data_IF_397698372525
#
_entry.id   IF_397698372525
#
_cell.length_a   1.000
_cell.length_b   1.000
_cell.length_c   1.000
_cell.angle_alpha   90.00
_cell.angle_beta   90.00
_cell.angle_gamma   90.00
#
_symmetry.space_group_name_H-M   'P 1'
#
loop_
_entity.id
_entity.type
_entity.pdbx_description
1 polymer ?
#
# COMPACT_ATOMS: atom_id res chain seq x y z
N UNK A 1 24.59 -2.57 -30.11
CA UNK A 1 22.98 -1.68 -30.38
C UNK A 1 22.14 -3.29 -30.14
N UNK A 2 21.15 -3.21 -29.46
CA UNK A 2 20.30 -4.24 -29.27
C UNK A 2 19.28 -3.27 -30.98
N UNK A 3 19.15 -4.13 -31.86
CA UNK A 3 18.75 -3.95 -32.93
C UNK A 3 16.90 -3.98 -32.50
N UNK A 4 16.08 -2.95 -33.23
CA UNK A 4 14.90 -2.93 -32.70
C UNK A 4 14.06 -3.57 -33.38
N UNK A 5 14.30 -5.16 -32.94
CA UNK A 5 12.95 -5.88 -33.72
C UNK A 5 11.29 -5.47 -33.99
N UNK A 6 11.04 -4.57 -33.07
CA UNK A 6 9.62 -3.46 -33.57
C UNK A 6 10.14 -2.62 -34.05
N UNK A 7 11.19 -2.43 -34.95
CA UNK A 7 11.27 -0.93 -35.43
C UNK A 7 10.52 -0.68 -36.56
N UNK A 8 10.35 -2.14 -37.44
CA UNK A 8 9.28 -1.79 -38.57
C UNK A 8 7.92 -2.04 -38.28
N UNK A 9 7.32 -1.98 -37.21
CA UNK A 9 5.96 -1.32 -36.59
C UNK A 9 5.84 0.40 -36.44
N UNK A 10 7.62 0.70 -36.48
CA UNK A 10 7.39 2.03 -35.63
C UNK A 10 7.94 2.94 -37.24
N UNK A 11 8.28 2.48 -38.13
CA UNK A 11 8.69 2.83 -39.58
C UNK A 11 7.77 3.01 -40.76
N UNK A 12 6.16 2.76 -40.14
CA UNK A 12 5.95 3.38 -41.45
C UNK A 12 6.20 4.92 -41.23
N UNK A 13 6.33 5.48 -42.40
CA UNK A 13 6.65 6.18 -42.52
C UNK A 13 5.72 7.79 -41.82
N UNK A 14 6.27 9.00 -41.50
CA UNK A 14 5.78 10.11 -41.17
C UNK A 14 5.61 10.61 -43.13
N UNK A 15 4.62 9.64 -43.86
CA UNK A 15 4.50 10.10 -45.32
C UNK A 15 3.89 11.55 -45.44
N UNK A 16 4.52 11.99 -45.84
CA UNK A 16 5.41 13.72 -45.76
C UNK A 16 4.06 14.72 -45.42
N UNK A 17 4.19 15.59 -44.86
CA UNK A 17 3.48 17.16 -44.95
C UNK A 17 3.57 17.77 -46.22
N UNK A 18 3.96 16.87 -47.49
CA UNK A 18 3.22 16.92 -48.96
C UNK A 18 2.94 15.57 -49.47
N UNK A 19 1.44 16.41 -49.81
CA UNK A 19 0.51 15.21 -50.15
C UNK A 19 -0.31 14.21 -49.64
N UNK A 20 -1.24 15.48 -48.48
CA UNK A 20 -2.83 15.22 -48.12
C UNK A 20 -3.47 14.29 -49.88
N UNK A 21 -3.25 13.52 -50.07
CA UNK A 21 -4.37 12.49 -50.61
C UNK A 21 -4.17 11.23 -50.90
N UNK A 22 -5.10 10.34 -50.46
CA UNK A 22 -5.41 9.03 -51.20
C UNK A 22 -4.09 7.73 -50.50
N UNK A 23 -3.71 7.88 -49.15
CA UNK A 23 -3.34 6.77 -49.07
C UNK A 23 -3.50 6.45 -47.51
N UNK A 24 -4.91 6.21 -47.11
CA UNK A 24 -5.50 5.28 -46.36
C UNK A 24 -4.79 3.93 -45.83
N UNK A 25 -3.93 4.11 -45.39
CA UNK A 25 -3.51 2.47 -45.34
C UNK A 25 -4.09 2.17 -44.00
N UNK A 26 -5.11 1.40 -44.68
CA UNK A 26 -6.64 0.87 -43.44
C UNK A 26 -5.93 -0.06 -42.42
N UNK A 27 -6.08 0.21 -41.55
CA UNK A 27 -6.00 -0.71 -40.30
C UNK A 27 -5.82 -2.02 -40.33
N UNK A 28 -6.73 -2.80 -41.23
CA UNK A 28 -6.62 -4.15 -41.90
C UNK A 28 -5.23 -4.46 -41.86
N UNK A 29 -4.42 -3.44 -42.43
CA UNK A 29 -3.06 -3.44 -43.10
C UNK A 29 -1.96 -3.57 -41.89
N UNK A 30 -2.12 -2.76 -40.77
CA UNK A 30 -1.28 -2.88 -39.57
C UNK A 30 -1.52 -4.20 -38.41
N UNK A 31 -2.87 -4.70 -38.43
CA UNK A 31 -3.61 -5.73 -37.67
C UNK A 31 -2.36 -6.86 -38.27
N UNK A 32 -2.50 -7.39 -40.01
CA UNK A 32 -2.03 -8.21 -39.79
C UNK A 32 -0.67 -8.50 -40.09
N UNK A 33 -0.15 -7.24 -40.06
CA UNK A 33 1.76 -6.91 -39.72
C UNK A 33 2.06 -7.39 -38.83
N UNK A 34 1.43 -6.72 -37.67
CA UNK A 34 1.62 -7.34 -36.08
C UNK A 34 1.11 -8.76 -35.75
N UNK A 35 0.18 -9.79 -36.18
CA UNK A 35 0.34 -10.79 -36.27
C UNK A 35 1.00 -11.31 -37.07
N UNK A 36 1.65 -11.21 -38.41
CA UNK A 36 2.87 -12.15 -38.97
C UNK A 36 4.19 -11.90 -37.93
N UNK A 37 4.13 -10.51 -37.41
CA UNK A 37 5.67 -10.61 -36.84
C UNK A 37 5.48 -10.91 -35.45
N UNK A 38 4.44 -11.76 -34.96
CA UNK A 38 4.64 -11.66 -33.48
C UNK A 38 5.70 -12.87 -33.19
N UNK A 39 5.76 -14.01 -34.05
CA UNK A 39 6.13 -15.25 -34.03
C UNK A 39 7.98 -14.89 -34.01
N UNK A 40 8.36 -13.79 -35.14
CA UNK A 40 9.29 -13.34 -35.23
C UNK A 40 9.79 -12.67 -33.84
N UNK A 41 9.17 -11.69 -33.17
CA UNK A 41 9.48 -11.01 -32.26
C UNK A 41 9.53 -11.70 -30.87
N UNK A 42 8.83 -12.79 -30.75
CA UNK A 42 8.70 -13.86 -29.34
C UNK A 42 10.17 -15.02 -29.92
N UNK A 43 10.63 -15.21 -30.94
CA UNK A 43 11.64 -15.83 -31.52
C UNK A 43 13.51 -15.06 -30.76
N UNK A 44 13.20 -13.69 -30.91
CA UNK A 44 13.87 -12.43 -30.60
C UNK A 44 14.08 -12.56 -29.41
N UNK A 45 12.75 -12.49 -28.40
CA UNK A 45 12.94 -12.49 -27.05
C UNK A 45 13.48 -13.57 -26.15
N UNK A 46 12.93 -14.67 -26.63
CA UNK A 46 13.57 -16.14 -26.47
C UNK A 46 15.14 -15.68 -26.57
N UNK A 47 15.77 -15.74 -27.76
CA UNK A 47 16.87 -15.75 -28.35
C UNK A 47 17.86 -14.50 -27.02
N UNK A 48 17.40 -13.30 -26.80
CA UNK A 48 17.78 -12.76 -26.03
C UNK A 48 17.79 -12.80 -24.74
N UNK A 49 16.80 -13.33 -23.86
CA UNK A 49 16.81 -14.13 -22.45
C UNK A 49 18.00 -15.30 -22.18
N UNK A 50 18.35 -16.26 -23.25
CA UNK A 50 19.02 -16.92 -23.19
C UNK A 50 20.34 -17.15 -23.88
N UNK A 51 20.65 -15.76 -23.83
CA UNK A 51 21.73 -15.21 -24.40
C UNK A 51 23.02 -15.06 -23.21
N UNK A 52 24.17 -14.54 -23.46
CA UNK A 52 25.67 -14.61 -23.16
C UNK A 52 25.31 -13.47 -22.45
N UNK A 53 24.42 -12.55 -22.02
CA UNK A 53 24.52 -11.11 -21.86
C UNK A 53 24.43 -11.31 -20.07
N UNK A 54 24.52 -9.99 -19.25
CA UNK A 54 24.81 -9.52 -17.92
C UNK A 54 22.68 -9.57 -18.19
N UNK A 55 22.68 -9.73 -16.67
CA UNK A 55 21.06 -9.50 -16.61
C UNK A 55 20.72 -8.42 -16.56
N UNK A 56 21.91 -7.29 -15.88
CA UNK A 56 21.34 -5.46 -16.31
C UNK A 56 21.05 -5.53 -17.85
N UNK A 57 21.65 -6.06 -19.02
CA UNK A 57 21.38 -5.73 -20.39
C UNK A 57 20.26 -6.71 -20.82
N UNK A 58 19.83 -7.53 -20.07
CA UNK A 58 18.57 -8.32 -20.29
C UNK A 58 17.31 -7.44 -20.00
N UNK A 59 17.53 -6.87 -18.49
CA UNK A 59 16.53 -6.06 -18.17
C UNK A 59 16.22 -4.66 -18.93
N UNK A 60 17.08 -3.96 -19.72
CA UNK A 60 17.36 -3.07 -20.59
C UNK A 60 16.36 -3.09 -21.43
N UNK A 61 16.74 -4.42 -22.34
CA UNK A 61 15.91 -4.84 -23.48
C UNK A 61 14.82 -4.77 -23.49
N UNK A 62 14.18 -5.81 -22.11
CA UNK A 62 12.91 -6.34 -22.05
C UNK A 62 12.06 -4.92 -21.69
N UNK A 63 12.88 -4.36 -20.91
CA UNK A 63 12.21 -2.73 -20.29
C UNK A 63 12.15 -1.67 -21.66
N UNK A 64 12.68 -1.99 -22.48
CA UNK A 64 12.84 -1.05 -23.89
C UNK A 64 11.59 -1.83 -24.96
N UNK A 65 11.13 -3.13 -25.06
CA UNK A 65 10.55 -3.58 -25.51
C UNK A 65 8.86 -3.25 -24.74
N UNK A 66 8.94 -3.30 -23.52
CA UNK A 66 7.54 -2.81 -22.80
C UNK A 66 7.37 -1.54 -23.23
N UNK A 67 7.74 -1.01 -22.75
CA UNK A 67 7.91 0.61 -23.24
C UNK A 67 7.63 1.19 -24.85
N UNK A 68 8.40 0.56 -25.92
CA UNK A 68 7.62 0.22 -27.21
C UNK A 68 6.53 0.30 -27.20
N UNK A 69 6.17 -0.81 -26.95
CA UNK A 69 4.73 -1.81 -26.86
C UNK A 69 3.86 -1.32 -26.26
N UNK A 70 3.91 -0.24 -25.02
CA UNK A 70 2.98 0.47 -24.84
C UNK A 70 2.73 2.09 -25.19
N UNK A 71 3.70 2.44 -25.68
CA UNK A 71 3.47 3.21 -26.65
C UNK A 71 3.22 3.38 -28.11
N UNK A 72 3.15 2.06 -28.79
CA UNK A 72 2.29 1.40 -29.57
C UNK A 72 0.22 1.29 -29.18
N UNK A 73 0.26 0.54 -28.21
CA UNK A 73 -0.90 0.85 -27.96
C UNK A 73 -1.54 1.93 -27.12
N UNK A 74 -1.15 2.87 -26.97
CA UNK A 74 -1.19 4.52 -26.61
C UNK A 74 -1.62 5.27 -28.20
N UNK A 75 -0.76 4.92 -29.07
CA UNK A 75 -1.06 5.40 -30.32
C UNK A 75 -2.14 4.97 -30.98
N UNK A 76 -2.37 3.75 -31.22
CA UNK A 76 -3.41 2.93 -31.83
C UNK A 76 -4.66 2.94 -31.06
N UNK A 77 -5.01 3.46 -30.14
CA UNK A 77 -5.74 3.33 -29.51
C UNK A 77 -7.47 3.21 -29.95
N UNK A 78 -7.40 3.59 -31.11
CA UNK A 78 -8.88 3.93 -31.48
C UNK A 78 -9.04 2.81 -32.37
N UNK A 79 -8.01 2.14 -33.02
CA UNK A 79 -7.73 0.77 -33.89
C UNK A 79 -8.23 -0.61 -32.87
N UNK A 80 -9.42 -1.50 -33.03
CA UNK A 80 -10.16 -2.12 -32.08
C UNK A 80 -8.81 -3.63 -32.39
N UNK A 81 -8.83 -3.92 -33.97
CA UNK A 81 -8.18 -4.97 -34.35
C UNK A 81 -6.83 -4.83 -34.27
N UNK A 82 -6.11 -3.64 -33.92
CA UNK A 82 -4.80 -3.46 -33.88
C UNK A 82 -4.34 -3.72 -32.33
N UNK A 83 -5.32 -2.96 -31.94
CA UNK A 83 -5.12 -3.00 -30.00
C UNK A 83 -5.22 -4.75 -29.67
N UNK A 84 -6.12 -5.37 -30.45
CA UNK A 84 -5.98 -6.81 -30.06
C UNK A 84 -4.95 -7.68 -29.78
N UNK A 85 -4.48 -7.01 -31.11
CA UNK A 85 -3.28 -7.80 -30.97
C UNK A 85 -1.75 -7.66 -30.69
N UNK A 86 -1.61 -6.67 -30.34
CA UNK A 86 -0.81 -5.41 -29.47
C UNK A 86 -0.63 -6.15 -28.23
N UNK A 87 -2.31 -5.62 -27.32
CA UNK A 87 -2.14 -6.21 -25.99
C UNK A 87 -2.16 -7.86 -25.50
N UNK A 88 -2.58 -8.48 -26.69
CA UNK A 88 -1.56 -10.41 -27.06
C UNK A 88 -0.33 -10.50 -26.80
N UNK A 89 0.01 -9.77 -27.72
CA UNK A 89 2.15 -9.46 -27.97
C UNK A 89 2.72 -8.88 -26.40
N UNK A 90 1.71 -7.76 -25.11
CA UNK A 90 2.44 -7.44 -24.16
C UNK A 90 1.66 -8.33 -23.62
N UNK A 91 0.72 -9.54 -23.36
CA UNK A 91 0.43 -10.34 -22.42
C UNK A 91 1.58 -11.27 -22.67
N UNK A 92 2.16 -11.80 -23.91
CA UNK A 92 3.34 -13.13 -23.55
C UNK A 92 4.29 -12.33 -23.39
N UNK A 93 4.91 -10.99 -23.85
CA UNK A 93 5.92 -10.02 -23.26
C UNK A 93 6.26 -10.57 -21.72
N UNK A 94 4.85 -9.94 -20.98
CA UNK A 94 4.70 -10.28 -19.16
C UNK A 94 4.51 -11.57 -18.90
N UNK A 95 4.25 -12.08 -19.47
CA UNK A 95 3.86 -13.93 -19.05
C UNK A 95 5.39 -14.63 -19.05
N UNK A 96 6.69 -14.50 -19.96
CA UNK A 96 7.67 -15.30 -20.52
C UNK A 96 8.55 -14.59 -19.60
N UNK A 97 8.50 -12.58 -19.46
CA UNK A 97 9.83 -12.08 -19.13
C UNK A 97 9.06 -10.74 -18.34
N UNK A 98 8.35 -10.68 -17.40
CA UNK A 98 7.61 -10.07 -16.69
C UNK A 98 8.92 -9.71 -15.18
N UNK A 99 9.70 -10.80 -15.52
CA UNK A 99 10.54 -10.84 -13.83
C UNK A 99 11.77 -9.59 -14.93
N UNK A 100 11.61 -9.24 -15.88
CA UNK A 100 13.07 -8.81 -16.27
C UNK A 100 12.40 -7.08 -16.32
N UNK A 101 11.15 -7.21 -16.05
CA UNK A 101 10.81 -5.59 -16.33
C UNK A 101 10.00 -5.08 -15.59
N UNK A 102 10.68 -3.73 -15.04
CA UNK A 102 10.62 -2.51 -13.85
C UNK A 102 9.33 -2.29 -13.85
N UNK A 103 8.72 -2.41 -12.72
CA UNK A 103 7.16 -2.57 -12.11
C UNK A 103 7.01 -0.65 -11.69
N UNK A 104 8.09 -0.15 -11.91
CA UNK A 104 7.54 1.20 -11.49
C UNK A 104 7.12 1.97 -13.17
N UNK A 105 7.30 1.20 -13.74
CA UNK A 105 6.97 1.45 -15.68
C UNK A 105 5.44 1.97 -15.57
N UNK A 106 4.94 3.11 -16.37
CA UNK A 106 3.45 3.46 -16.57
C UNK A 106 3.47 2.60 -17.63
N UNK A 107 1.93 1.65 -17.63
CA UNK A 107 1.39 1.21 -18.33
C UNK A 107 0.08 1.87 -19.48
N UNK A 108 0.20 1.87 -21.10
CA UNK A 108 -0.89 2.13 -21.37
C UNK A 108 -1.53 2.19 -20.60
N UNK A 109 -3.25 2.95 -20.93
CA UNK A 109 -4.43 3.04 -20.34
C UNK A 109 -5.19 2.24 -20.84
N UNK A 110 -5.05 2.17 -22.43
CA UNK A 110 -6.24 1.08 -22.90
C UNK A 110 -5.32 -0.60 -22.98
N UNK A 111 -4.30 -0.77 -22.58
CA UNK A 111 -3.50 -1.81 -22.06
C UNK A 111 -3.95 -2.19 -20.70
N UNK A 112 -4.46 -1.58 -19.74
CA UNK A 112 -4.40 -1.23 -18.31
C UNK A 112 -6.32 -1.75 -18.13
N UNK A 113 -6.78 -0.69 -19.13
CA UNK A 113 -8.38 -1.47 -19.09
C UNK A 113 -8.56 -2.91 -19.65
N UNK A 114 -7.91 -3.23 -20.80
CA UNK A 114 -7.72 -4.55 -21.55
C UNK A 114 -7.99 -5.21 -20.23
N UNK A 115 -6.69 -5.60 -19.70
CA UNK A 115 -6.35 -6.42 -17.92
C UNK A 115 -7.41 -6.20 -16.98
N UNK A 116 -7.81 -5.04 -16.78
CA UNK A 116 -9.11 -5.09 -15.85
C UNK A 116 -9.89 -5.41 -16.14
N UNK A 117 -10.64 -5.49 -17.53
CA UNK A 117 -11.66 -6.21 -18.11
C UNK A 117 -11.32 -8.20 -18.46
N UNK A 118 -9.94 -8.07 -18.28
CA UNK A 118 -10.02 -9.70 -18.31
C UNK A 118 -10.08 -10.25 -16.89
N UNK A 119 -9.80 -9.25 -15.62
CA UNK A 119 -9.96 -10.01 -14.26
C UNK A 119 -11.19 -9.34 -13.84
N UNK A 120 -12.12 -8.75 -14.79
CA UNK A 120 -13.66 -8.54 -14.04
C UNK A 120 -14.28 -9.31 -13.29
N UNK A 121 -15.16 -10.15 -14.52
CA UNK A 121 -15.48 -11.33 -13.91
C UNK A 121 -15.34 -11.79 -12.78
N UNK A 122 -13.85 -12.19 -12.34
CA UNK A 122 -13.33 -12.91 -11.43
C UNK A 122 -13.29 -11.93 -9.90
N UNK A 123 -13.31 -10.64 -10.24
CA UNK A 123 -13.86 -9.77 -9.20
C UNK A 123 -15.49 -9.93 -9.13
N UNK A 124 -16.12 -9.33 -9.72
CA UNK A 124 -17.81 -9.46 -9.86
C UNK A 124 -18.62 -10.99 -8.88
N UNK A 125 -18.06 -12.00 -9.27
CA UNK A 125 -17.65 -12.84 -8.72
C UNK A 125 -17.54 -13.12 -7.34
N UNK A 126 -16.50 -12.65 -6.96
CA UNK A 126 -15.91 -12.69 -5.16
C UNK A 126 -16.67 -11.75 -5.08
N UNK A 127 -17.02 -10.78 -5.40
CA UNK A 127 -18.13 -9.55 -4.04
C UNK A 127 -19.39 -10.14 -4.41
N UNK A 128 -20.20 -10.75 -5.80
CA UNK A 128 -21.22 -11.41 -4.86
C UNK A 128 -21.50 -12.62 -4.15
N UNK A 129 -19.62 -13.15 -3.94
CA UNK A 129 -20.10 -14.64 -2.98
C UNK A 129 -19.63 -13.87 -2.00
N UNK A 130 -18.90 -12.87 -1.50
CA UNK A 130 -18.77 -12.11 -0.46
C UNK A 130 -19.98 -11.79 0.43
N UNK A 131 -20.63 -10.94 -0.51
CA UNK A 131 -22.24 -10.43 0.01
C UNK A 131 -22.93 -11.55 0.77
N UNK A 132 -23.30 -12.81 0.33
CA UNK A 132 -23.81 -14.02 0.48
C UNK A 132 -23.21 -14.95 1.88
N UNK A 133 -22.25 -14.49 2.07
CA UNK A 133 -20.96 -15.52 2.86
C UNK A 133 -21.53 -14.92 4.25
N UNK A 134 -20.84 -15.96 5.43
CA UNK A 134 -21.44 -15.55 6.56
C UNK A 134 -20.01 -14.52 7.81
N UNK A 135 -19.81 -13.74 6.47
CA UNK A 135 -18.10 -13.06 7.41
C UNK A 135 -18.41 -11.98 8.09
N UNK A 136 -17.89 -11.12 9.09
CA UNK A 136 -18.00 -10.08 9.58
C UNK A 136 -18.06 -9.14 8.69
N UNK A 137 -19.78 -8.78 9.61
CA UNK A 137 -19.81 -6.98 8.42
C UNK A 137 -18.81 -5.80 8.36
N UNK A 138 -17.83 -5.92 9.60
CA UNK A 138 -16.97 -5.12 9.38
C UNK A 138 -15.76 -5.58 8.60
N UNK A 139 -15.36 -6.53 8.24
CA UNK A 139 -14.64 -6.81 6.97
C UNK A 139 -15.36 -6.88 5.52
N UNK A 140 -16.19 -7.27 5.57
CA UNK A 140 -17.46 -7.34 4.73
C UNK A 140 -17.14 -5.80 4.14
N UNK A 141 -17.50 -4.67 5.01
CA UNK A 141 -18.03 -3.45 4.79
C UNK A 141 -16.21 -2.52 4.56
N UNK A 142 -15.32 -3.06 4.80
CA UNK A 142 -13.71 -2.91 4.67
C UNK A 142 -13.52 -3.60 3.38
N UNK A 143 -13.99 -4.63 2.72
CA UNK A 143 -13.67 -5.17 1.10
C UNK A 143 -14.60 -4.44 0.30
N UNK A 144 -16.15 -3.87 0.46
CA UNK A 144 -16.53 -3.58 0.02
C UNK A 144 -16.16 -2.19 -0.68
N UNK A 145 -15.88 -1.55 0.15
CA UNK A 145 -15.32 0.14 0.80
C UNK A 145 -14.02 -0.20 -0.51
N UNK A 146 -13.21 -0.87 -0.14
CA UNK A 146 -12.00 -0.75 -0.64
C UNK A 146 -11.19 -1.59 -2.05
N UNK A 147 -12.21 -2.57 -2.49
CA UNK A 147 -12.05 -2.89 -3.85
C UNK A 147 -12.68 -2.35 -4.46
N UNK A 148 -13.92 -1.91 -5.07
CA UNK A 148 -14.19 -1.20 -6.44
C UNK A 148 -13.62 -0.19 -6.84
N UNK A 149 -12.91 1.06 -6.00
CA UNK A 149 -12.02 1.55 -7.04
C UNK A 149 -10.77 0.94 -7.84
N UNK A 150 -10.41 0.08 -7.07
CA UNK A 150 -9.36 -0.54 -7.77
C UNK A 150 -9.75 -1.60 -8.98
N UNK A 151 -11.30 -2.07 -9.16
CA UNK A 151 -11.79 -2.53 -10.51
C UNK A 151 -12.34 -1.19 -11.64
N UNK A 152 -12.77 -0.23 -11.02
CA UNK A 152 -13.96 0.35 -11.52
C UNK A 152 -13.65 1.93 -12.05
N UNK A 153 -12.57 2.56 -11.34
CA UNK A 153 -11.91 3.57 -11.20
C UNK A 153 -10.09 3.37 -11.50
N UNK A 154 -9.97 4.29 -13.27
CA UNK A 154 -8.58 4.08 -13.46
C UNK A 154 -8.73 5.70 -13.51
N UNK A 155 -7.66 6.17 -12.25
CA UNK A 155 -6.85 7.86 -12.23
C UNK A 155 -5.93 7.73 -13.83
N UNK A 156 -6.71 8.82 -14.71
CA UNK A 156 -5.78 8.56 -15.99
C UNK A 156 -4.14 8.95 -16.00
N UNK A 157 -3.31 8.07 -16.58
CA UNK A 157 -2.12 8.70 -16.66
C UNK A 157 -1.14 8.02 -15.38
N UNK A 158 -1.90 7.21 -14.75
CA UNK A 158 -0.99 6.30 -13.25
C UNK A 158 -0.56 5.59 -12.70
N UNK A 159 -1.32 4.29 -13.66
CA UNK A 159 -1.05 3.29 -13.23
C UNK A 159 0.24 2.48 -13.10
N UNK A 160 0.90 1.90 -12.82
CA UNK A 160 2.19 1.14 -13.11
C UNK A 160 1.97 0.02 -13.22
N UNK A 161 2.90 -0.73 -13.93
CA UNK A 161 2.60 -2.32 -13.68
C UNK A 161 2.98 -3.11 -12.52
N UNK A 162 3.45 -2.50 -11.91
CA UNK A 162 3.39 -3.56 -10.12
C UNK A 162 2.12 -2.88 -9.67
N UNK A 163 0.95 -1.77 -9.78
CA UNK A 163 0.01 -1.90 -9.16
C UNK A 163 -1.20 -3.06 -10.18
N UNK A 164 -1.03 -3.44 -11.40
CA UNK A 164 -1.47 -4.33 -12.01
C UNK A 164 -1.06 -5.06 -12.12
N UNK A 165 -0.43 -5.72 -11.58
CA UNK A 165 0.25 -6.84 -10.67
C UNK A 165 -0.47 -7.73 -9.59
N UNK A 166 -0.66 -6.15 -9.10
CA UNK A 166 -1.09 -6.21 -7.63
C UNK A 166 -2.34 -6.62 -7.73
N UNK A 167 -3.03 -5.79 -8.56
CA UNK A 167 -4.83 -5.85 -8.71
C UNK A 167 -5.05 -7.33 -9.08
N UNK A 168 -4.73 -8.37 -10.16
CA UNK A 168 -4.72 -9.30 -10.77
C UNK A 168 -4.01 -10.29 -9.79
N UNK A 169 -2.86 -10.34 -8.99
CA UNK A 169 -2.20 -11.37 -7.75
C UNK A 169 -3.56 -11.48 -6.93
N UNK A 170 -4.13 -9.86 -6.44
CA UNK A 170 -5.28 -9.94 -5.20
C UNK A 170 -6.62 -10.80 -5.34
N UNK A 171 -7.14 -10.60 -6.98
CA UNK A 171 -8.27 -10.80 -6.56
C UNK A 171 -7.97 -12.58 -7.61
N UNK A 172 -6.82 -13.20 -7.89
CA UNK A 172 -6.45 -14.10 -8.08
C UNK A 172 -6.27 -15.23 -6.87
N UNK A 173 -5.94 -14.46 -5.94
CA UNK A 173 -5.60 -15.12 -4.68
C UNK A 173 -7.02 -15.18 -3.60
N UNK A 174 -7.85 -14.67 -4.04
CA UNK A 174 -9.13 -14.12 -3.36
C UNK A 174 -10.24 -15.10 -4.19
N UNK A 175 -10.29 -15.24 -5.39
CA UNK A 175 -10.74 -16.45 -6.19
C UNK A 175 -10.19 -17.59 -6.42
N UNK A 176 -9.10 -18.09 -5.78
CA UNK A 176 -8.60 -19.35 -6.34
C UNK A 176 -9.29 -20.60 -6.31
N UNK A 177 -9.68 -21.05 -7.44
CA UNK A 177 -10.88 -21.88 -7.55
C UNK A 177 -10.84 -23.09 -6.69
N UNK A 178 -10.10 -23.57 -5.43
CA UNK A 178 -9.60 -24.27 -4.62
C UNK A 178 -10.28 -24.27 -3.28
N UNK A 179 -10.64 -22.54 -3.12
CA UNK A 179 -11.59 -22.02 -2.37
C UNK A 179 -13.30 -22.57 -2.88
N UNK A 180 -13.53 -23.90 -2.21
CA UNK A 180 -14.77 -24.16 -2.30
C UNK A 180 -15.79 -22.98 -1.39
N UNK A 181 -16.09 -21.97 -1.70
CA UNK A 181 -16.50 -20.61 -1.41
C UNK A 181 -17.49 -20.77 0.25
N UNK A 182 -18.36 -22.05 -0.04
CA UNK A 182 -18.72 -22.56 0.97
C UNK A 182 -18.00 -22.91 2.47
N UNK A 183 -16.85 -22.76 2.03
CA UNK A 183 -15.83 -23.35 3.31
C UNK A 183 -14.68 -22.25 3.60
N UNK A 184 -14.60 -21.05 2.75
CA UNK A 184 -14.22 -19.42 2.86
C UNK A 184 -14.55 -19.10 4.68
N UNK A 185 -13.30 -19.65 5.39
CA UNK A 185 -13.88 -19.00 6.65
C UNK A 185 -12.90 -17.34 6.78
N UNK A 186 -13.68 -16.41 8.30
CA UNK A 186 -12.93 -15.33 7.64
C UNK A 186 -11.74 -15.21 8.13
N UNK A 187 -10.74 -16.03 8.97
CA UNK A 187 -9.90 -16.12 9.01
C UNK A 187 -8.95 -16.43 7.53
N UNK A 188 -9.46 -17.50 6.96
CA UNK A 188 -8.98 -18.04 6.13
C UNK A 188 -8.58 -16.35 4.99
N UNK A 189 -9.74 -15.66 4.89
CA UNK A 189 -9.81 -14.66 3.89
C UNK A 189 -8.73 -13.55 4.36
N UNK A 190 -8.34 -13.54 5.85
CA UNK A 190 -7.66 -12.69 6.97
C UNK A 190 -6.16 -12.88 6.50
N UNK A 191 -5.70 -14.51 6.14
CA UNK A 191 -4.76 -14.66 5.88
C UNK A 191 -3.92 -14.78 4.76
N UNK A 192 -5.43 -14.61 3.74
CA UNK A 192 -5.21 -14.18 1.90
C UNK A 192 -4.96 -12.87 2.10
N UNK A 193 -5.62 -11.79 2.56
CA UNK A 193 -5.20 -10.35 2.55
C UNK A 193 -3.89 -10.13 3.29
N UNK A 194 -3.56 -10.75 4.10
CA UNK A 194 -2.16 -10.48 4.66
C UNK A 194 -0.98 -11.37 3.63
N UNK A 195 -1.25 -12.63 3.37
CA UNK A 195 -0.67 -12.92 2.26
C UNK A 195 -0.13 -12.05 1.59
N UNK A 196 -0.99 -11.09 0.71
CA UNK A 196 -1.09 -10.46 -0.73
C UNK A 196 -0.67 -8.99 0.19
N UNK A 197 -0.19 -8.68 0.83
CA UNK A 197 0.03 -7.70 1.10
C UNK A 197 -1.14 -6.28 1.20
N UNK A 198 -2.69 -6.49 1.54
CA UNK A 198 -3.68 -6.25 1.84
C UNK A 198 -3.40 -4.46 2.78
N UNK A 199 -2.33 -4.05 2.31
CA UNK A 199 -2.36 -2.68 3.66
C UNK A 199 -3.18 -1.73 3.31
N UNK A 200 -4.36 -1.69 3.34
CA UNK A 200 -5.60 -1.01 3.66
C UNK A 200 -5.45 -0.67 4.81
N UNK A 201 -5.61 1.05 5.39
CA UNK A 201 -6.26 1.59 6.66
C UNK A 201 -7.62 0.74 7.34
N UNK A 202 -8.54 0.43 6.74
CA UNK A 202 -9.91 -0.11 7.12
C UNK A 202 -9.59 -1.72 7.77
N UNK A 203 -8.99 -2.02 6.79
CA UNK A 203 -8.17 -3.36 6.96
C UNK A 203 -7.08 -3.72 7.94
N UNK A 204 -6.31 -2.88 8.51
CA UNK A 204 -5.67 -2.80 9.41
C UNK A 204 -6.10 -2.47 10.64
N UNK A 205 -7.49 -1.62 10.60
CA UNK A 205 -8.33 -1.49 11.75
C UNK A 205 -9.20 -2.85 12.37
N UNK A 206 -9.57 -3.18 10.97
CA UNK A 206 -10.30 -4.76 11.58
C UNK A 206 -9.62 -5.33 12.17
N UNK A 207 -7.79 -5.78 11.82
CA UNK A 207 -7.37 -6.39 12.86
C UNK A 207 -7.35 -5.98 14.31
N UNK A 208 -7.29 -4.53 14.51
CA UNK A 208 -6.85 -4.08 15.38
C UNK A 208 -8.20 -4.43 16.26
N UNK A 209 -8.92 -3.98 16.20
CA UNK A 209 -10.40 -4.40 16.76
C UNK A 209 -10.12 -5.98 16.88
N UNK A 210 -10.20 -6.97 16.59
CA UNK A 210 -10.44 -8.09 16.24
C UNK A 210 -9.56 -8.39 17.60
N UNK A 211 -8.15 -8.39 17.27
CA UNK A 211 -7.48 -8.31 18.13
C UNK A 211 -7.43 -7.96 20.02
N UNK A 212 -8.46 -6.86 19.67
CA UNK A 212 -8.83 -5.92 21.19
C UNK A 212 -9.93 -6.49 21.38
N UNK A 213 -10.92 -7.25 21.06
CA UNK A 213 -12.11 -8.03 21.17
C UNK A 213 -11.46 -9.37 22.16
N UNK A 214 -10.80 -10.13 21.39
CA UNK A 214 -10.28 -11.21 21.98
C UNK A 214 -9.69 -11.11 22.99
N UNK A 215 -8.49 -9.79 23.59
CA UNK A 215 -7.88 -9.44 24.94
C UNK A 215 -8.83 -9.45 25.28
N UNK A 216 -10.29 -8.88 25.33
CA UNK A 216 -11.21 -8.64 26.49
C UNK A 216 -11.98 -10.09 27.08
N UNK A 217 -11.83 -11.03 26.17
CA UNK A 217 -12.04 -12.38 26.41
C UNK A 217 -11.32 -12.94 27.47
N UNK A 218 -9.76 -12.92 27.56
CA UNK A 218 -8.48 -13.37 27.97
C UNK A 218 -8.45 -12.34 29.14
N UNK A 219 -8.02 -13.83 30.13
CA UNK A 219 -7.95 -12.92 31.47
C UNK A 219 -6.30 -11.83 31.39
N UNK A 220 -6.40 -10.62 32.24
CA UNK A 220 -5.66 -9.72 32.53
C UNK A 220 -4.26 -10.27 32.08
N UNK A 221 -3.40 -11.45 33.10
CA UNK A 221 -2.46 -11.98 32.84
C UNK A 221 -1.80 -12.71 31.69
N UNK A 222 -2.82 -13.36 30.91
CA UNK A 222 -2.46 -13.77 29.19
C UNK A 222 -2.47 -12.99 28.27
N UNK A 223 -2.77 -11.71 28.51
CA UNK A 223 -2.85 -10.75 27.13
C UNK A 223 -1.58 -10.91 26.36
N UNK A 224 -0.24 -10.84 27.20
CA UNK A 224 0.64 -10.24 26.92
C UNK A 224 1.49 -11.91 26.29
N UNK A 225 1.13 -13.01 26.54
CA UNK A 225 1.15 -13.92 25.83
C UNK A 225 0.51 -14.08 24.51
N UNK A 226 -0.96 -13.92 24.63
CA UNK A 226 -1.91 -13.88 23.63
C UNK A 226 -1.22 -13.04 22.36
N UNK A 227 -0.71 -12.16 22.90
CA UNK A 227 -0.53 -10.69 21.68
C UNK A 227 1.07 -11.13 21.08
N UNK A 228 2.12 -11.91 22.18
CA UNK A 228 3.23 -12.89 21.20
C UNK A 228 2.60 -13.90 20.50
N UNK A 229 2.04 -14.45 20.58
CA UNK A 229 1.30 -15.68 19.86
C UNK A 229 0.96 -14.93 18.75
N UNK A 230 -0.24 -14.32 18.72
CA UNK A 230 -0.26 -13.09 17.44
C UNK A 230 0.35 -13.29 16.69
N UNK A 231 1.75 -12.26 17.66
CA UNK A 231 2.97 -11.59 16.47
C UNK A 231 3.25 -12.90 15.53
N UNK A 232 3.60 -13.99 16.35
CA UNK A 232 4.24 -15.14 15.83
C UNK A 232 3.48 -15.99 14.65
N UNK A 233 2.28 -15.80 14.99
CA UNK A 233 1.57 -16.73 14.16
C UNK A 233 1.25 -15.58 12.53
N UNK A 234 1.65 -14.40 12.50
CA UNK A 234 1.55 -13.53 11.32
C UNK A 234 2.13 -14.35 10.16
N UNK A 235 1.82 -14.80 8.84
CA UNK A 235 2.40 -14.99 7.73
C UNK A 235 3.43 -14.21 7.63
N UNK A 236 4.85 -15.20 7.50
CA UNK A 236 6.28 -14.52 7.25
C UNK A 236 5.76 -14.36 5.48
N UNK A 237 5.91 -12.68 5.51
CA UNK A 237 5.55 -12.14 3.94
C UNK A 237 6.78 -12.86 3.54
N UNK A 238 6.33 -13.10 1.93
CA UNK A 238 7.39 -13.74 1.25
C UNK A 238 8.56 -12.18 1.33
N UNK A 239 9.87 -12.42 1.92
CA UNK A 239 10.91 -11.33 1.94
C UNK A 239 10.82 -10.66 0.73
N UNK A 240 10.59 -9.77 0.63
CA UNK A 240 10.26 -9.31 -1.04
C UNK A 240 9.35 -9.55 -1.87
N UNK A 241 8.02 -9.34 -1.63
CA UNK A 241 7.28 -9.27 -2.52
C UNK A 241 6.70 -7.67 -2.23
N UNK A 242 7.11 -7.16 -3.29
CA UNK A 242 6.98 -5.35 -3.66
C UNK A 242 5.97 -4.76 -3.62
N UNK A 243 5.06 -5.79 -4.21
CA UNK A 243 3.25 -5.66 -4.26
C UNK A 243 3.12 -5.50 -3.25
N UNK A 244 2.04 -4.11 -3.08
CA UNK A 244 1.25 -3.63 -1.88
C UNK A 244 -0.10 -2.82 -2.68
N UNK A 245 -1.02 -2.66 -2.16
CA UNK A 245 -2.58 -2.24 -2.38
C UNK A 245 -2.04 -0.64 -2.35
N UNK A 246 -1.55 -0.08 -0.86
CA UNK A 246 -0.35 1.28 -0.96
C UNK A 246 0.44 1.10 -1.35
N UNK A 247 1.20 1.64 -2.06
CA UNK A 247 2.44 2.38 -1.87
C UNK A 247 3.53 2.87 -1.12
N UNK A 248 2.67 3.74 -0.69
CA UNK A 248 2.74 4.91 0.76
C UNK A 248 2.19 4.16 2.00
N UNK A 249 2.06 2.99 2.18
CA UNK A 249 1.83 2.68 3.59
C UNK A 249 3.07 1.55 3.66
N UNK A 250 3.84 0.96 4.76
CA UNK A 250 4.14 -0.32 4.99
C UNK A 250 3.24 -1.49 5.04
N UNK A 251 3.56 -2.29 4.86
CA UNK A 251 3.30 -3.92 4.01
C UNK A 251 2.11 -4.45 5.72
N UNK A 252 1.27 -4.41 5.71
CA UNK A 252 -0.07 -4.87 6.39
C UNK A 252 0.48 -5.50 7.50
N UNK A 253 1.39 -7.00 7.02
CA UNK A 253 2.09 -7.69 8.27
C UNK A 253 3.01 -6.97 9.35
N UNK A 254 3.86 -6.42 8.54
CA UNK A 254 4.47 -5.33 9.17
C UNK A 254 4.14 -4.12 10.77
N UNK A 255 3.20 -3.53 9.90
CA UNK A 255 1.90 -2.31 10.40
C UNK A 255 1.46 -3.46 11.74
N UNK A 256 1.18 -4.62 11.33
CA UNK A 256 0.13 -5.05 12.75
C UNK A 256 1.16 -5.55 13.38
N UNK A 257 2.11 -6.03 13.44
CA UNK A 257 3.26 -6.59 14.05
C UNK A 257 3.74 -5.06 14.93
N UNK A 258 3.96 -4.45 14.23
CA UNK A 258 4.60 -3.16 14.97
C UNK A 258 3.62 -2.75 16.35
N UNK A 259 2.11 -2.47 15.66
CA UNK A 259 0.70 -2.44 16.88
C UNK A 259 1.18 -3.14 17.80
N UNK A 260 1.06 -4.81 17.45
CA UNK A 260 0.88 -5.85 18.77
C UNK A 260 1.95 -5.76 19.34
N UNK A 261 3.05 -5.18 19.43
CA UNK A 261 4.47 -4.67 20.23
C UNK A 261 3.71 -4.11 20.85
N UNK A 262 3.41 -2.55 20.51
CA UNK A 262 3.50 -1.22 21.07
C UNK A 262 2.11 -1.69 22.44
N UNK A 263 1.09 -2.36 21.99
CA UNK A 263 0.46 -2.76 22.92
C UNK A 263 0.57 -3.52 23.83
N UNK A 264 1.43 -4.61 23.62
CA UNK A 264 2.54 -5.76 24.99
C UNK A 264 3.19 -4.70 25.89
N UNK A 265 3.86 -3.73 24.87
CA UNK A 265 4.37 -2.38 25.81
C UNK A 265 3.68 -1.99 26.57
N UNK A 266 2.37 -1.54 25.96
CA UNK A 266 0.98 -1.09 26.80
C UNK A 266 1.11 -1.65 28.43
N UNK A 267 0.46 -3.05 28.34
CA UNK A 267 0.22 -3.86 29.08
C UNK A 267 1.41 -3.86 30.44
N UNK A 268 2.62 -3.96 29.33
CA UNK A 268 3.35 -3.93 30.81
C UNK A 268 3.86 -2.83 31.64
N UNK A 269 3.45 -1.79 31.11
CA UNK A 269 3.70 -0.39 31.77
C UNK A 269 2.58 -0.52 32.76
N UNK A 270 1.56 -1.08 32.79
CA UNK A 270 0.47 -1.03 33.38
C UNK A 270 0.31 -2.84 34.73
N UNK A 271 1.35 -3.44 34.77
CA UNK A 271 1.23 -4.80 35.17
C UNK A 271 1.64 -5.04 36.73
N UNK A 272 2.29 -4.11 37.23
CA UNK A 272 3.17 -4.70 38.54
C UNK A 272 2.72 -3.50 39.62
N UNK A 273 1.45 -3.90 40.73
CA UNK A 273 1.04 -2.87 41.47
C UNK A 273 2.49 -2.90 42.48
N UNK A 274 2.79 -1.84 42.89
CA UNK A 274 4.29 -1.40 43.56
C UNK A 274 5.34 -0.97 42.54
N UNK A 275 5.96 -1.40 42.04
CA UNK A 275 6.44 -0.99 40.73
C UNK A 275 6.91 0.38 40.50
N UNK A 276 7.40 0.87 40.82
CA UNK A 276 7.64 2.87 39.89
C UNK A 276 7.62 2.40 39.03
N UNK A 277 6.80 2.90 37.73
CA UNK A 277 6.77 2.82 36.55
C UNK A 277 7.67 3.39 36.07
N UNK A 278 8.51 2.85 35.00
CA UNK A 278 9.70 4.00 34.64
C UNK A 278 8.97 4.76 33.80
N UNK A 279 10.14 6.39 34.18
CA UNK A 279 9.29 7.76 33.62
C UNK A 279 9.91 7.63 32.14
N UNK A 280 9.00 8.27 30.86
CA UNK A 280 9.20 8.38 30.23
C UNK A 280 9.97 9.50 29.75
N UNK A 281 11.23 9.48 29.10
CA UNK A 281 12.22 10.66 28.88
C UNK A 281 11.99 11.50 27.44
N UNK A 282 11.18 12.74 27.70
CA UNK A 282 11.21 13.70 26.91
C UNK A 282 12.01 14.59 26.41
N UNK A 283 12.50 14.86 24.95
CA UNK A 283 13.57 15.59 24.67
C UNK A 283 12.91 16.84 24.60
N UNK A 284 12.06 17.65 25.63
CA UNK A 284 11.40 18.92 25.83
C UNK A 284 11.75 19.51 27.20
N UNK A 285 11.73 20.71 27.32
CA UNK A 285 11.84 21.70 28.73
C UNK A 285 10.39 21.37 29.25
N UNK A 286 10.35 21.52 30.73
CA UNK A 286 9.18 21.67 31.46
C UNK A 286 8.49 22.46 31.03
N UNK A 287 8.31 23.69 30.79
CA UNK A 287 8.15 25.01 29.83
C UNK A 287 7.39 24.15 28.29
N UNK A 288 8.03 23.64 27.88
CA UNK A 288 7.22 23.40 26.93
C UNK A 288 6.16 22.06 27.24
N UNK A 289 6.32 20.99 28.32
CA UNK A 289 5.76 19.96 28.39
C UNK A 289 4.10 20.63 29.79
N UNK A 290 4.47 22.17 30.22
CA UNK A 290 3.31 22.76 30.90
C UNK A 290 2.66 23.44 29.56
N UNK A 291 3.19 23.93 28.98
CA UNK A 291 2.71 24.35 27.39
C UNK A 291 1.69 23.21 26.79
N UNK A 292 2.02 22.37 26.68
CA UNK A 292 1.39 21.29 25.42
C UNK A 292 -0.22 20.96 26.91
N UNK A 293 0.57 20.62 27.56
CA UNK A 293 -0.87 20.02 29.00
C UNK A 293 -1.91 21.27 28.87
N UNK A 294 -1.24 22.98 28.83
CA UNK A 294 -2.10 23.81 28.85
C UNK A 294 -3.20 23.43 27.36
N UNK A 295 -2.63 23.51 26.31
CA UNK A 295 -3.04 23.28 24.98
C UNK A 295 -4.05 22.52 25.13
N UNK A 296 -3.48 20.69 25.54
CA UNK A 296 -4.71 19.81 25.66
C UNK A 296 -5.69 20.19 26.74
N UNK A 297 -5.48 20.81 27.69
CA UNK A 297 -6.36 21.04 28.32
C UNK A 297 -7.62 22.16 27.55
N UNK A 298 -6.94 23.14 27.56
CA UNK A 298 -7.92 24.14 26.59
C UNK A 298 -9.05 23.37 25.55
N UNK A 299 -7.96 22.25 25.05
CA UNK A 299 -8.93 21.55 23.87
C UNK A 299 -9.96 21.08 24.47
N UNK A 300 -10.00 21.01 26.04
CA UNK A 300 -10.72 19.79 26.65
C UNK A 300 -10.47 18.22 26.15
N UNK A 301 -9.11 17.51 26.27
CA UNK A 301 -8.80 16.47 25.81
C UNK A 301 -8.70 15.68 26.95
N UNK A 302 -8.39 16.27 28.54
CA UNK A 302 -8.43 15.61 29.73
C UNK A 302 -9.88 15.53 30.01
N UNK A 303 -11.04 15.87 29.34
CA UNK A 303 -12.36 15.77 30.03
C UNK A 303 -12.65 16.67 31.44
N UNK A 304 -13.12 16.07 32.08
CA UNK A 304 -13.28 16.29 33.54
C UNK A 304 -12.09 16.68 34.45
N UNK A 305 -10.96 15.47 34.64
CA UNK A 305 -9.83 15.69 35.55
C UNK A 305 -9.67 16.89 35.96
N UNK A 306 -9.24 17.64 36.95
CA UNK A 306 -8.13 18.59 37.35
C UNK A 306 -7.00 18.94 36.94
N UNK A 307 -6.74 20.12 37.11
CA UNK A 307 -5.36 20.48 36.65
C UNK A 307 -4.37 19.77 37.74
N UNK A 308 -4.41 19.59 38.75
CA UNK A 308 -3.57 18.98 40.00
C UNK A 308 -2.86 17.44 39.72
N UNK A 309 -4.47 16.54 39.37
CA UNK A 309 -4.56 15.46 38.99
C UNK A 309 -3.47 15.11 37.86
N UNK A 310 -3.60 16.13 36.43
CA UNK A 310 -2.61 16.08 35.96
C UNK A 310 -1.47 16.50 35.98
N UNK A 311 -1.07 17.13 36.80
CA UNK A 311 0.42 17.72 36.92
C UNK A 311 1.04 16.50 38.02
N UNK A 312 -0.05 15.89 38.51
CA UNK A 312 0.79 14.77 39.65
C UNK A 312 1.24 14.09 38.61
N UNK A 313 0.34 13.16 37.46
CA UNK A 313 0.34 12.22 36.55
C UNK A 313 1.78 12.53 35.85
N UNK A 314 1.74 13.94 35.26
CA UNK A 314 2.31 13.86 34.70
C UNK A 314 4.11 14.02 34.91
N UNK A 315 3.84 14.64 36.18
CA UNK A 315 5.42 14.83 37.05
C UNK A 315 5.65 13.04 37.47
N UNK A 316 4.82 12.29 37.78
CA UNK A 316 4.76 10.80 38.14
C UNK A 316 5.43 10.22 36.61
N UNK A 317 4.75 10.58 35.71
CA UNK A 317 4.77 9.72 34.24
C UNK A 317 6.58 10.10 33.43
N UNK A 318 6.49 10.94 33.33
CA UNK A 318 7.59 12.23 32.41
C UNK A 318 8.91 12.41 33.29
N UNK A 319 10.16 12.21 32.76
CA UNK A 319 11.26 13.28 32.98
C UNK A 319 11.66 14.24 31.84
N UNK A 320 12.42 15.36 31.87
CA UNK A 320 12.69 15.88 30.55
C UNK A 320 14.52 15.99 30.62
N UNK A 321 14.54 16.41 29.32
CA UNK A 321 16.03 16.22 29.21
C UNK A 321 17.16 17.42 30.07
N UNK A 322 16.56 18.05 31.08
CA UNK A 322 17.34 18.86 31.90
C UNK A 322 17.08 18.20 33.05
N UNK A 323 15.78 17.39 33.34
CA UNK A 323 15.07 17.06 34.75
C UNK A 323 14.63 15.70 35.11
N UNK A 324 14.83 14.98 35.86
CA UNK A 324 15.07 13.40 35.85
C UNK A 324 13.33 13.40 36.56
N UNK A 325 13.20 14.27 37.60
CA UNK A 325 12.43 14.61 38.64
C UNK A 325 11.96 16.30 38.46
N UNK A 326 10.77 15.73 37.76
CA UNK A 326 9.69 16.82 37.81
C UNK A 326 8.55 16.65 38.73
N UNK A 327 8.49 17.95 39.69
CA UNK A 327 7.65 18.00 40.40
C UNK A 327 6.01 18.76 39.97
N UNK A 328 5.37 18.46 40.45
CA UNK A 328 3.55 18.76 39.98
C UNK A 328 3.62 20.29 40.35
N UNK A 329 4.36 21.12 41.55
CA UNK A 329 4.51 22.54 41.52
C UNK A 329 5.39 23.26 40.42
N UNK A 330 6.77 22.48 40.31
CA UNK A 330 7.35 23.05 39.05
C UNK A 330 6.24 23.02 37.53
N UNK A 331 5.73 22.10 37.52
CA UNK A 331 4.70 22.16 36.45
C UNK A 331 3.76 23.23 36.32
N UNK A 332 2.80 22.83 37.83
CA UNK A 332 2.38 23.82 37.86
C UNK A 332 2.34 25.67 37.97
N UNK A 333 3.46 25.85 38.27
CA UNK A 333 4.21 27.40 38.42
C UNK A 333 4.72 27.72 36.62
N UNK A 334 4.78 26.49 35.65
CA UNK A 334 5.29 26.76 34.46
C UNK A 334 3.71 26.87 33.84
N UNK A 335 2.93 25.76 33.85
CA UNK A 335 1.53 26.35 33.43
C UNK A 335 0.96 27.59 33.42
N UNK A 336 1.07 28.17 34.46
CA UNK A 336 0.93 29.46 34.14
C UNK A 336 1.52 30.87 33.74
N UNK A 337 2.99 30.61 33.84
CA UNK A 337 3.71 31.23 33.35
C UNK A 337 4.64 31.26 32.07
N UNK A 338 3.35 30.69 31.12
CA UNK A 338 4.17 30.50 29.68
C UNK A 338 4.18 31.77 28.69
N UNK A 339 5.52 31.63 28.40
CA UNK A 339 6.15 32.69 27.22
C UNK A 339 5.59 32.77 26.24
N UNK A 340 5.59 33.61 25.64
CA UNK A 340 5.32 33.53 24.28
C UNK A 340 5.97 33.00 23.47
N UNK A 341 7.72 33.28 23.46
CA UNK A 341 8.54 32.42 22.91
C UNK A 341 8.14 31.02 23.30
N UNK A 342 7.99 30.19 24.42
CA UNK A 342 7.81 28.87 24.36
C UNK A 342 6.50 28.72 23.73
N UNK A 343 5.35 29.38 23.59
CA UNK A 343 4.10 29.09 22.35
C UNK A 343 4.34 29.03 21.31
N UNK A 344 5.29 29.91 21.04
CA UNK A 344 6.13 30.29 19.23
C UNK A 344 6.51 28.42 19.09
N UNK A 345 7.55 28.38 19.91
CA UNK A 345 8.15 27.31 20.00
C UNK A 345 7.64 25.88 19.93
N UNK A 346 6.75 25.58 20.81
CA UNK A 346 5.46 24.68 20.97
C UNK A 346 4.49 24.33 19.52
N UNK A 347 4.39 25.42 19.00
CA UNK A 347 3.53 25.38 17.83
C UNK A 347 4.18 25.19 16.37
N UNK A 348 5.76 25.13 16.30
CA UNK A 348 6.91 24.94 15.41
C UNK A 348 6.63 23.45 15.69
N UNK A 349 6.80 22.31 16.96
CA UNK A 349 6.74 20.79 17.28
C UNK A 349 5.79 20.74 16.56
N UNK A 350 4.32 20.89 16.93
CA UNK A 350 3.09 20.82 16.75
C UNK A 350 3.14 20.73 14.93
N UNK A 351 3.58 21.66 14.13
CA UNK A 351 3.40 21.70 13.01
C UNK A 351 3.90 20.58 12.17
N UNK A 352 5.62 20.57 12.70
CA UNK A 352 6.43 19.40 12.47
C UNK A 352 5.74 17.77 12.58
N UNK A 353 5.30 17.74 13.53
CA UNK A 353 4.24 16.53 13.99
C UNK A 353 3.38 16.15 13.52
N UNK A 354 2.71 17.21 13.20
CA UNK A 354 1.32 17.33 12.38
C UNK A 354 2.14 16.82 10.58
N UNK A 355 2.83 17.42 10.46
CA UNK A 355 3.52 16.86 8.75
C UNK A 355 3.92 15.98 9.01
N UNK A 356 4.62 15.49 9.70
CA UNK A 356 5.14 13.99 9.63
C UNK A 356 3.47 12.75 9.73
N UNK A 357 2.88 13.24 10.51
CA UNK A 357 1.56 13.01 10.84
C UNK A 357 0.58 12.51 8.97
N UNK A 358 0.57 13.74 8.51
CA UNK A 358 -0.15 14.05 7.16
C UNK A 358 1.13 13.24 6.26
N UNK A 359 2.23 13.19 6.20
CA UNK A 359 2.95 11.84 5.43
C UNK A 359 2.80 10.70 5.64
N UNK A 360 2.57 10.37 7.06
CA UNK A 360 2.71 8.80 7.38
C UNK A 360 1.21 8.20 6.94
N UNK A 361 0.48 9.21 7.30
CA UNK A 361 -1.25 8.84 7.44
C UNK A 361 -2.12 9.10 6.83
N UNK A 362 -1.84 10.38 6.15
CA UNK A 362 -2.68 11.07 5.19
C UNK A 362 -1.77 10.99 3.92
N UNK A 363 -1.55 10.47 3.40
CA UNK A 363 -0.53 10.90 2.08
C UNK A 363 -1.31 11.01 0.90
N UNK A 364 -1.21 12.23 0.82
CA UNK A 364 -2.30 12.45 -0.42
C UNK A 364 -2.16 12.29 -1.76
#
# INVERSE_FOLDING_TARGET
>A
MLKNELGFLADKPELGKKEQKDSAVTGRDFSKLVSECCGTVREAWAAAAFSVKNDTSIRRYFDFHFKFLSGLISQHGADADSLKHLNLLMDDLLLFYGDFIQHQQLVALEYYNYRLQKVRPDYELFMALLESSEINDHLRRCLCHCLPPLYTEIAEGTGTLGDLFYREKLIGELNHRELNFFGMTEQGLVNRLMAVNFNHFLFFQYLQEQATRDMQKIEAVFRGKYLLDQSINIPLAKTGNPLCFDKRWTGICDLYKTWLYEQGTFLSLGSVPGEACPKIPLNISVAYLACLIRAFYDQGIYGAVSLTAIFEHAAKVFTTKRQEHISADSLSNAYYNISQQTAARMIGIFNNASAALKLRYFPV
#
